data_IF_482544801343
#
_entry.id   IF_482544801343
#
_cell.length_a   1.000
_cell.length_b   1.000
_cell.length_c   1.000
_cell.angle_alpha   90.00
_cell.angle_beta   90.00
_cell.angle_gamma   90.00
#
_symmetry.space_group_name_H-M   'P 1'
#
loop_
_entity.id
_entity.type
_entity.pdbx_description
1 polymer ?
#
# COMPACT_ATOMS: atom_id res chain seq x y z
N UNK A 1 8.32 -34.17 15.52
CA UNK A 1 7.56 -32.95 16.17
C UNK A 1 8.27 -31.76 15.41
N UNK A 2 8.84 -31.31 14.39
CA UNK A 2 9.31 -30.48 13.41
C UNK A 2 7.98 -30.03 12.60
N UNK A 3 7.24 -31.29 11.71
CA UNK A 3 6.41 -30.96 10.68
C UNK A 3 4.82 -30.36 11.39
N UNK A 4 4.38 -30.27 12.79
CA UNK A 4 3.24 -29.78 12.96
C UNK A 4 3.00 -28.52 13.04
N UNK A 5 4.20 -27.70 13.48
CA UNK A 5 4.38 -26.12 13.64
C UNK A 5 4.60 -25.48 12.18
N UNK A 6 5.02 -26.46 10.91
CA UNK A 6 5.28 -25.55 9.72
C UNK A 6 3.47 -25.35 9.42
N UNK A 7 2.58 -26.66 9.40
CA UNK A 7 1.33 -26.54 9.47
C UNK A 7 0.63 -25.50 10.04
N UNK A 8 0.87 -25.70 11.40
CA UNK A 8 0.24 -24.70 11.95
C UNK A 8 0.44 -22.95 11.36
N UNK A 9 1.46 -22.95 11.48
CA UNK A 9 2.30 -21.66 11.23
C UNK A 9 1.82 -21.32 9.42
N UNK A 10 1.34 -22.15 8.56
CA UNK A 10 0.69 -21.37 7.44
C UNK A 10 -0.73 -21.54 7.73
N UNK A 11 -1.87 -21.85 8.40
CA UNK A 11 -2.94 -22.22 8.72
C UNK A 11 -3.38 -20.57 9.40
N UNK A 12 -2.40 -20.72 10.76
CA UNK A 12 -2.57 -18.64 11.19
C UNK A 12 -1.83 -17.56 9.86
N UNK A 13 -0.74 -17.81 9.15
CA UNK A 13 -0.78 -16.98 8.14
C UNK A 13 -1.87 -16.72 7.48
N UNK A 14 -2.30 -18.02 6.75
CA UNK A 14 -3.98 -17.96 6.17
C UNK A 14 -4.94 -16.88 6.76
N UNK A 15 -5.39 -17.32 8.30
CA UNK A 15 -5.82 -16.89 9.18
C UNK A 15 -5.87 -15.31 8.84
N UNK A 16 -4.64 -14.90 9.70
CA UNK A 16 -3.85 -13.46 9.26
C UNK A 16 -4.35 -12.60 7.97
N UNK A 17 -4.13 -13.14 6.78
CA UNK A 17 -4.65 -12.79 5.74
C UNK A 17 -5.69 -12.50 5.31
N UNK A 18 -6.97 -13.77 5.76
CA UNK A 18 -8.21 -13.86 5.23
C UNK A 18 -9.07 -12.75 6.50
N UNK A 19 -8.21 -12.39 7.80
CA UNK A 19 -9.21 -11.24 8.75
C UNK A 19 -8.44 -9.88 8.31
N UNK A 20 -7.15 -9.75 7.54
CA UNK A 20 -7.20 -8.47 7.27
C UNK A 20 -7.68 -8.04 6.19
N UNK A 21 -8.32 -8.86 4.97
CA UNK A 21 -8.59 -8.91 4.17
C UNK A 21 -10.46 -8.66 4.46
N UNK A 22 -10.85 -9.68 5.34
CA UNK A 22 -11.97 -9.37 5.09
C UNK A 22 -12.01 -7.98 6.12
N UNK A 23 -11.46 -7.68 7.20
CA UNK A 23 -11.75 -6.03 7.43
C UNK A 23 -10.96 -4.94 7.07
N UNK A 24 -10.40 -4.57 6.06
CA UNK A 24 -10.01 -3.75 5.48
C UNK A 24 -10.70 -3.67 3.79
N UNK A 25 -10.90 -5.10 3.45
CA UNK A 25 -11.62 -5.30 1.86
C UNK A 25 -12.67 -4.02 1.50
N UNK A 26 -14.13 -3.86 2.28
CA UNK A 26 -14.55 -2.95 2.08
C UNK A 26 -14.24 -1.71 1.82
N UNK A 27 -12.90 -1.05 1.84
CA UNK A 27 -12.35 0.29 1.55
C UNK A 27 -12.29 0.38 0.00
N UNK A 28 -11.60 -1.01 -0.82
CA UNK A 28 -11.86 -0.87 -2.65
C UNK A 28 -12.80 -0.10 -2.87
N UNK A 29 -14.19 -0.63 -2.22
CA UNK A 29 -14.97 0.43 -2.81
C UNK A 29 -15.29 2.05 -2.32
N UNK A 30 -14.92 2.66 -1.37
CA UNK A 30 -14.56 3.51 -1.19
C UNK A 30 -13.90 5.09 -2.22
N UNK A 31 -14.60 5.92 -2.29
CA UNK A 31 -13.68 7.09 -2.85
C UNK A 31 -12.91 7.85 -2.26
N UNK A 32 -11.95 8.71 -2.88
CA UNK A 32 -11.23 9.54 -2.83
C UNK A 32 -11.94 10.19 -1.90
N UNK A 33 -11.32 10.86 -0.76
CA UNK A 33 -12.26 11.95 0.33
C UNK A 33 -11.37 13.34 0.70
N UNK A 34 -11.82 14.73 0.30
CA UNK A 34 -11.37 15.52 0.82
C UNK A 34 -10.68 16.04 1.74
N UNK A 35 -9.81 15.56 2.23
CA UNK A 35 -8.52 15.63 3.11
C UNK A 35 -7.15 15.40 2.82
N UNK A 36 -6.74 14.92 2.43
CA UNK A 36 -5.13 14.37 2.14
C UNK A 36 -5.13 14.06 0.81
N UNK A 37 -6.03 12.99 0.03
CA UNK A 37 -6.30 12.69 -1.16
C UNK A 37 -5.82 13.65 -2.46
N UNK A 38 -6.53 14.82 -2.19
CA UNK A 38 -6.38 15.82 -3.22
C UNK A 38 -4.86 16.13 -3.42
N UNK A 39 -3.79 16.22 -2.47
CA UNK A 39 -2.62 16.85 -2.52
C UNK A 39 -1.59 15.44 -2.61
N UNK A 40 -2.25 14.20 -2.25
CA UNK A 40 -1.49 12.62 -2.66
C UNK A 40 -1.72 12.30 -4.01
N UNK A 41 -2.54 12.55 -4.66
CA UNK A 41 -2.85 11.59 -6.07
C UNK A 41 -3.66 13.03 -6.82
N UNK A 42 -5.11 13.11 -6.08
CA UNK A 42 -6.12 13.64 -7.42
C UNK A 42 -5.75 14.91 -8.06
N UNK A 43 -4.46 15.80 -7.65
CA UNK A 43 -4.18 16.83 -7.90
C UNK A 43 -2.84 17.22 -8.17
N UNK A 44 -2.13 16.18 -7.65
CA UNK A 44 -0.95 16.07 -7.68
C UNK A 44 -0.05 15.57 -9.31
N UNK A 45 0.07 16.91 -9.88
CA UNK A 45 0.81 16.62 -11.46
C UNK A 45 1.99 15.37 -11.36
N UNK A 46 3.25 15.44 -10.12
CA UNK A 46 3.86 14.50 -10.27
C UNK A 46 4.03 12.81 -9.78
N UNK A 47 2.27 12.97 -9.64
CA UNK A 47 1.69 11.36 -9.34
C UNK A 47 1.25 11.35 -10.57
N UNK A 48 0.72 12.04 -11.46
CA UNK A 48 0.35 12.08 -12.94
C UNK A 48 1.10 11.33 -13.89
N UNK A 49 2.06 12.18 -14.20
CA UNK A 49 3.67 11.73 -14.78
C UNK A 49 3.74 10.67 -14.85
N UNK A 50 3.76 9.68 -13.69
CA UNK A 50 4.00 8.38 -13.42
C UNK A 50 5.57 7.73 -12.99
N UNK A 51 5.99 6.97 -12.88
CA UNK A 51 7.42 6.71 -12.42
C UNK A 51 8.57 6.95 -13.56
N UNK A 52 8.92 8.21 -13.62
CA UNK A 52 10.13 8.90 -14.05
C UNK A 52 10.79 9.24 -13.65
N UNK A 53 12.25 9.52 -14.10
CA UNK A 53 13.51 10.04 -13.34
C UNK A 53 13.30 11.60 -12.99
N UNK A 54 12.33 12.23 -13.45
CA UNK A 54 11.91 13.72 -12.83
C UNK A 54 10.53 13.43 -11.59
N UNK A 55 10.22 12.24 -11.58
CA UNK A 55 9.45 12.27 -10.61
C UNK A 55 10.21 11.68 -9.35
N UNK A 56 11.43 10.82 -9.55
CA UNK A 56 12.65 10.29 -8.20
C UNK A 56 12.51 11.13 -7.76
N UNK A 57 13.37 12.11 -8.79
CA UNK A 57 14.06 13.42 -7.76
C UNK A 57 13.14 14.16 -7.21
N UNK A 58 12.12 14.19 -7.67
CA UNK A 58 11.30 14.94 -6.75
C UNK A 58 11.06 14.50 -5.67
N UNK A 59 10.46 13.20 -5.58
CA UNK A 59 10.29 12.09 -4.16
C UNK A 59 11.39 12.36 -3.52
N UNK A 60 12.44 12.37 -3.77
CA UNK A 60 13.66 12.10 -2.78
C UNK A 60 14.11 13.83 -1.90
N UNK A 61 13.65 14.53 -2.89
CA UNK A 61 13.95 16.04 -2.41
C UNK A 61 12.38 16.97 -1.44
N UNK A 62 11.44 16.50 -2.32
CA UNK A 62 10.52 17.27 -1.66
C UNK A 62 9.90 16.94 -0.01
N UNK A 63 9.25 17.90 0.25
CA UNK A 63 8.73 17.82 1.62
C UNK A 63 6.81 18.73 1.35
N UNK A 64 6.85 17.67 0.47
CA UNK A 64 5.29 18.10 0.09
C UNK A 64 4.25 17.27 1.48
N UNK A 65 3.28 18.14 1.56
CA UNK A 65 2.17 18.00 2.57
C UNK A 65 3.84 17.41 4.03
N UNK A 66 4.11 18.13 3.59
CA UNK A 66 5.27 18.36 5.20
C UNK A 66 5.72 16.87 5.91
N UNK A 67 6.20 16.27 4.74
CA UNK A 67 6.28 14.82 5.14
C UNK A 67 7.37 14.30 4.01
N UNK A 68 8.76 13.99 4.98
CA UNK A 68 9.51 13.26 4.00
C UNK A 68 9.26 11.87 3.49
N UNK A 69 8.87 11.55 2.46
CA UNK A 69 8.49 10.22 2.37
C UNK A 69 8.32 9.33 0.70
N UNK A 70 9.78 9.18 0.44
CA UNK A 70 10.17 9.40 -0.85
C UNK A 70 9.01 7.42 -1.61
N UNK A 71 9.30 6.85 -1.04
CA UNK A 71 9.04 5.29 -1.32
C UNK A 71 7.41 5.75 -1.55
N UNK A 72 6.27 6.28 -0.31
CA UNK A 72 4.99 6.53 -0.96
C UNK A 72 5.13 7.33 -1.86
N UNK A 73 5.42 8.45 -2.26
CA UNK A 73 5.57 9.45 -3.76
C UNK A 73 5.27 8.04 -4.58
N UNK A 74 6.87 7.39 -4.54
CA UNK A 74 6.59 6.17 -5.41
C UNK A 74 5.74 5.24 -5.48
N UNK A 75 5.17 5.07 -4.62
CA UNK A 75 4.17 4.11 -4.41
C UNK A 75 2.45 4.34 -5.50
N UNK A 76 1.98 5.78 -4.96
CA UNK A 76 1.02 6.53 -5.76
C UNK A 76 0.99 6.65 -7.20
N UNK A 77 2.65 7.38 -7.50
CA UNK A 77 3.12 6.95 -9.18
C UNK A 77 3.05 5.31 -9.90
N UNK A 78 3.29 4.68 -9.12
CA UNK A 78 2.72 3.54 -9.68
C UNK A 78 1.20 3.03 -9.35
N UNK A 79 0.60 3.19 -8.85
CA UNK A 79 -0.52 2.74 -8.45
C UNK A 79 -1.68 3.88 -9.77
N UNK A 80 -0.95 5.03 -9.98
CA UNK A 80 -1.30 5.80 -11.03
C UNK A 80 -1.09 5.58 -12.17
N UNK A 81 -0.07 5.20 -12.59
CA UNK A 81 0.41 4.44 -13.61
C UNK A 81 -0.48 3.16 -14.02
N UNK A 82 -1.15 2.41 -13.03
CA UNK A 82 -1.94 1.31 -13.03
C UNK A 82 -2.82 1.26 -13.24
N UNK A 83 -3.82 2.43 -12.23
CA UNK A 83 -5.12 2.49 -12.38
C UNK A 83 -5.66 3.98 -12.60
N UNK A 84 -4.54 5.04 -12.45
CA UNK A 84 -4.83 6.34 -13.20
C UNK A 84 -5.88 6.83 -11.81
N UNK A 85 -6.97 7.67 -12.33
CA UNK A 85 -7.68 8.24 -11.04
C UNK A 85 -8.68 7.25 -10.10
N UNK A 86 -8.57 6.07 -10.83
CA UNK A 86 -9.80 5.21 -9.91
C UNK A 86 -8.95 4.60 -8.75
N UNK A 87 -9.69 5.19 -7.58
CA UNK A 87 -9.41 4.93 -6.52
C UNK A 87 -9.70 3.45 -5.56
N UNK A 88 -10.34 2.89 -6.84
CA UNK A 88 -10.30 1.25 -6.22
C UNK A 88 -8.90 0.51 -6.38
N UNK A 89 -8.06 0.84 -7.44
CA UNK A 89 -6.84 0.52 -7.73
C UNK A 89 -5.91 0.97 -6.77
N UNK A 90 -6.03 1.94 -5.68
CA UNK A 90 -4.97 2.62 -5.04
C UNK A 90 -5.61 1.95 -3.50
N UNK A 91 -6.67 1.62 -3.42
CA UNK A 91 -7.09 0.71 -2.11
C UNK A 91 -6.57 -0.40 -2.63
N UNK A 92 -6.79 -1.43 -3.54
CA UNK A 92 -6.00 -2.46 -3.25
C UNK A 92 -4.54 -2.68 -3.21
N UNK A 93 -4.11 -1.90 -3.67
CA UNK A 93 -2.55 -1.78 -3.43
C UNK A 93 -2.12 -1.57 -1.75
N UNK A 94 -2.99 -0.45 -1.07
CA UNK A 94 -2.95 -0.85 0.03
C UNK A 94 -3.36 -1.50 0.89
N UNK A 95 -4.64 -2.36 0.50
CA UNK A 95 -4.70 -3.85 1.06
C UNK A 95 -3.83 -4.70 1.19
N UNK A 96 -3.21 -4.94 -0.58
CA UNK A 96 -1.96 -6.22 -0.46
C UNK A 96 -0.71 -5.54 0.76
N UNK A 97 -0.57 -4.22 0.81
CA UNK A 97 0.59 -3.81 1.53
C UNK A 97 0.07 -4.19 3.19
N UNK A 98 -0.63 -4.45 3.43
CA UNK A 98 -1.49 -4.32 5.23
C UNK A 98 -1.52 -6.02 5.47
N UNK A 99 -1.74 -6.28 4.18
CA UNK A 99 -1.74 -8.09 4.79
C UNK A 99 -0.25 -8.51 4.57
N UNK A 100 0.60 -8.16 3.09
CA UNK A 100 2.03 -8.36 3.53
C UNK A 100 2.74 -8.05 4.87
N UNK A 101 2.47 -6.68 5.29
CA UNK A 101 3.14 -6.35 6.23
C UNK A 101 2.63 -7.07 7.59
N UNK A 102 1.49 -8.02 7.50
CA UNK A 102 0.59 -8.56 8.60
C UNK A 102 1.63 -10.14 8.62
N UNK A 103 1.97 -10.60 6.95
CA UNK A 103 2.66 -11.72 6.91
C UNK A 103 4.30 -11.31 7.50
N UNK A 104 4.61 -10.66 7.64
CA UNK A 104 5.95 -10.42 7.28
C UNK A 104 5.93 -10.05 8.82
N UNK A 105 5.53 -9.43 9.61
CA UNK A 105 5.78 -9.46 10.97
C UNK A 105 5.11 -10.74 11.85
N UNK A 106 4.69 -11.47 11.84
CA UNK A 106 3.93 -12.81 12.17
C UNK A 106 5.38 -13.45 11.77
N UNK A 107 5.91 -13.55 10.45
CA UNK A 107 6.91 -14.17 10.29
C UNK A 107 8.66 -13.94 10.81
N UNK A 108 8.40 -13.04 11.06
CA UNK A 108 9.75 -11.76 12.20
C UNK A 108 9.69 -12.57 14.05
N UNK A 109 8.39 -12.96 14.31
CA UNK A 109 7.80 -13.37 15.44
C UNK A 109 8.27 -14.65 15.48
N UNK A 110 7.83 -15.15 14.66
CA UNK A 110 8.08 -16.76 14.47
C UNK A 110 9.44 -17.32 15.04
N UNK A 111 10.62 -16.57 15.35
CA UNK A 111 11.69 -16.96 15.60
C UNK A 111 11.67 -18.14 16.63
#
# INVERSE_FOLDING_TARGET
MKKTAVGQNLLIALGLAAITVAAFGPVVNAPFIRLDDPGYVVENTHIHDGPTIQALAWAWTTFEKANWHPLTWWSHMLDYALYGGDARGHHVTNLLLHVLNALILFSVLQR
#
